data_IF_934393656209
#
_entry.id   IF_934393656209
#
_cell.length_a   1.000
_cell.length_b   1.000
_cell.length_c   1.000
_cell.angle_alpha   90.00
_cell.angle_beta   90.00
_cell.angle_gamma   90.00
#
_symmetry.space_group_name_H-M   'P 1'
#
loop_
_entity.id
_entity.type
_entity.pdbx_description
1 polymer ?
#
# COMPACT_ATOMS: atom_id res chain seq x y z
N UNK A 1 9.14 7.42 -0.71
CA UNK A 1 9.95 8.71 -1.47
C UNK A 1 11.00 8.75 -2.22
N UNK A 2 12.17 8.41 -1.99
CA UNK A 2 12.97 8.67 -3.52
C UNK A 2 12.57 8.13 -4.46
N UNK A 3 11.74 7.11 -4.92
CA UNK A 3 11.16 7.08 -6.06
C UNK A 3 10.36 8.47 -6.28
N UNK A 4 9.62 8.86 -5.78
CA UNK A 4 8.90 10.02 -6.24
C UNK A 4 9.91 11.16 -6.69
N UNK A 5 10.68 11.41 -5.69
CA UNK A 5 11.69 12.23 -5.71
C UNK A 5 12.40 11.82 -7.44
N UNK A 6 12.63 10.60 -7.70
CA UNK A 6 13.61 10.44 -9.22
C UNK A 6 12.50 10.88 -10.17
N UNK A 7 11.13 10.30 -9.76
CA UNK A 7 9.83 11.04 -10.83
C UNK A 7 9.76 11.93 -11.45
N UNK A 8 9.77 12.81 -10.11
CA UNK A 8 9.53 13.98 -10.66
C UNK A 8 10.87 14.77 -11.14
N UNK A 9 12.29 14.17 -10.58
CA UNK A 9 13.46 14.86 -11.30
C UNK A 9 14.02 14.62 -12.76
N UNK A 10 13.47 13.71 -13.47
CA UNK A 10 12.84 12.99 -14.41
C UNK A 10 11.77 13.70 -15.23
N UNK A 11 10.79 14.39 -14.63
CA UNK A 11 9.79 14.81 -15.41
C UNK A 11 8.62 14.16 -15.51
N UNK A 12 8.76 13.47 -15.12
CA UNK A 12 7.17 12.51 -15.29
C UNK A 12 6.31 12.99 -14.34
N UNK A 13 4.56 12.99 -15.33
CA UNK A 13 3.66 14.11 -14.42
C UNK A 13 3.02 13.48 -12.85
N UNK A 14 3.03 13.86 -12.18
CA UNK A 14 1.89 13.86 -10.98
C UNK A 14 0.17 13.74 -11.64
N UNK A 15 -0.22 13.42 -10.42
CA UNK A 15 -0.10 13.69 -8.82
C UNK A 15 1.19 12.42 -8.30
N UNK A 16 1.39 12.95 -7.07
CA UNK A 16 2.47 11.76 -6.40
C UNK A 16 1.76 11.51 -5.08
N UNK A 17 1.34 10.10 -5.11
CA UNK A 17 0.79 9.78 -3.18
C UNK A 17 1.60 9.20 -2.75
N UNK A 18 2.06 9.67 -1.72
CA UNK A 18 3.15 8.53 -0.48
C UNK A 18 2.34 7.53 -0.25
N UNK A 19 2.25 6.16 -0.73
CA UNK A 19 1.40 4.74 -0.27
C UNK A 19 1.71 4.39 0.91
N UNK A 20 2.31 4.83 2.10
CA UNK A 20 2.58 4.58 3.42
C UNK A 20 2.28 6.08 4.56
N UNK A 21 2.15 5.68 5.97
CA UNK A 21 1.96 6.62 6.67
C UNK A 21 3.83 7.49 6.85
N UNK A 22 3.89 8.81 7.01
CA UNK A 22 5.01 9.34 6.46
C UNK A 22 5.84 8.93 7.91
N UNK A 23 7.02 9.09 8.07
CA UNK A 23 7.78 9.71 9.15
C UNK A 23 7.83 10.59 9.73
N UNK A 24 7.66 11.13 11.15
CA UNK A 24 8.15 12.75 11.28
C UNK A 24 9.42 13.54 10.72
N UNK A 25 10.08 12.29 10.53
CA UNK A 25 11.68 12.42 10.38
C UNK A 25 11.89 13.26 8.44
N UNK A 26 10.39 12.98 8.19
CA UNK A 26 10.68 12.79 6.50
C UNK A 26 10.01 13.92 6.15
N UNK A 27 8.84 14.90 7.26
CA UNK A 27 7.49 15.33 6.65
C UNK A 27 8.15 16.55 5.46
N UNK A 28 9.40 17.17 5.85
CA UNK A 28 10.13 18.53 5.38
C UNK A 28 10.12 17.54 3.39
N UNK A 29 10.34 16.69 3.34
CA UNK A 29 10.46 16.12 1.87
C UNK A 29 9.11 15.67 1.54
N UNK A 30 8.20 15.25 2.19
CA UNK A 30 6.24 14.80 2.10
C UNK A 30 6.21 16.23 1.50
N UNK A 31 6.08 16.86 2.24
CA UNK A 31 5.31 18.22 1.89
C UNK A 31 5.95 18.87 0.59
N UNK A 32 7.34 18.74 0.15
CA UNK A 32 7.95 19.04 -0.90
C UNK A 32 8.01 17.99 -2.14
N UNK A 33 7.50 17.07 -2.21
CA UNK A 33 7.72 16.00 -3.02
C UNK A 33 6.77 15.46 -3.29
N UNK A 34 5.41 14.92 -2.58
CA UNK A 34 4.33 14.41 -2.87
C UNK A 34 3.25 15.62 -2.45
N UNK A 35 2.39 14.90 -3.59
CA UNK A 35 0.88 15.85 -3.48
C UNK A 35 -0.36 15.26 -2.50
N UNK A 36 -0.20 13.83 -1.97
CA UNK A 36 -1.03 13.12 -1.50
C UNK A 36 -0.03 12.32 -0.22
N UNK A 37 -0.43 12.14 1.08
CA UNK A 37 -0.13 10.99 1.88
C UNK A 37 -0.71 10.52 2.48
N UNK A 38 -0.89 8.88 2.80
CA UNK A 38 -1.90 8.42 3.45
C UNK A 38 -1.52 8.73 5.17
N UNK A 39 -2.27 8.98 5.62
CA UNK A 39 -2.13 9.29 7.62
C UNK A 39 -2.77 8.28 8.14
N UNK A 40 -2.33 7.95 9.60
CA UNK A 40 -3.72 7.30 10.67
C UNK A 40 -2.98 8.17 12.05
N UNK A 41 -2.42 9.16 12.07
CA UNK A 41 -2.30 9.52 13.43
C UNK A 41 -2.12 11.26 13.29
N UNK A 42 -3.10 11.81 14.26
CA UNK A 42 -3.09 13.00 14.31
C UNK A 42 -2.16 14.01 14.96
N UNK A 43 -1.27 13.53 15.61
CA UNK A 43 0.16 14.26 15.81
C UNK A 43 1.00 14.28 14.58
N UNK A 44 0.89 13.19 13.69
CA UNK A 44 1.59 13.42 12.39
C UNK A 44 0.87 14.76 11.59
N UNK A 45 -0.26 14.82 11.33
CA UNK A 45 -0.94 16.01 10.78
C UNK A 45 -0.51 17.09 11.32
N UNK A 46 -1.00 17.11 12.69
CA UNK A 46 -0.27 18.76 13.06
C UNK A 46 1.06 19.15 13.12
N UNK A 47 1.81 17.84 12.73
CA UNK A 47 3.29 18.38 12.17
C UNK A 47 3.55 18.47 10.93
N UNK A 48 2.66 18.19 10.23
CA UNK A 48 2.82 18.05 8.53
C UNK A 48 2.16 19.27 8.36
N UNK A 49 1.06 19.62 9.31
CA UNK A 49 0.85 21.37 8.69
C UNK A 49 1.77 22.11 8.94
N UNK A 50 2.50 22.19 10.35
CA UNK A 50 3.76 23.23 10.46
C UNK A 50 4.09 23.29 9.63
N UNK A 51 4.67 22.19 8.97
CA UNK A 51 6.16 21.79 7.49
C UNK A 51 5.32 22.69 6.52
N UNK A 52 3.94 22.23 6.26
CA UNK A 52 3.53 23.07 4.89
C UNK A 52 3.43 24.12 5.24
N UNK A 53 2.77 25.10 6.05
CA UNK A 53 2.60 26.08 6.34
C UNK A 53 4.51 27.00 6.51
N UNK A 54 5.19 26.20 7.01
CA UNK A 54 6.72 27.30 6.93
C UNK A 54 7.21 26.84 5.01
N UNK A 55 6.39 26.15 4.34
CA UNK A 55 6.80 25.65 2.89
C UNK A 55 6.06 26.66 2.36
N UNK A 56 4.91 27.39 2.68
CA UNK A 56 3.87 27.61 2.08
C UNK A 56 3.30 26.89 0.55
N UNK A 57 3.16 25.55 1.50
CA UNK A 57 2.21 24.68 0.46
C UNK A 57 1.11 24.09 0.89
N UNK A 58 -0.23 23.43 0.20
CA UNK A 58 -1.05 22.82 0.75
C UNK A 58 -0.75 21.47 0.70
N UNK A 59 -1.03 20.39 1.24
CA UNK A 59 -0.44 18.91 1.34
C UNK A 59 -2.04 18.06 1.28
N UNK A 60 -2.22 17.14 0.38
CA UNK A 60 -3.46 16.22 0.61
C UNK A 60 -3.42 15.23 1.40
N UNK A 61 -4.37 14.85 2.45
CA UNK A 61 -4.37 14.04 3.18
C UNK A 61 -4.95 13.22 3.38
N UNK A 62 -4.79 11.74 3.32
CA UNK A 62 -6.31 10.27 3.17
C UNK A 62 -5.76 10.02 3.98
N UNK A 63 -7.00 10.27 5.14
CA UNK A 63 -6.96 9.65 6.64
C UNK A 63 -7.62 7.83 6.49
N UNK A 64 -6.76 6.94 6.96
CA UNK A 64 -6.93 6.04 6.86
C UNK A 64 -7.95 5.01 8.28
N UNK A 65 -8.73 4.25 7.95
CA UNK A 65 -9.51 3.55 8.55
C UNK A 65 -9.07 1.94 8.58
N UNK A 66 -8.72 1.33 9.80
CA UNK A 66 -8.09 0.08 10.06
C UNK A 66 -9.86 -0.67 10.05
N UNK A 67 -10.14 -1.68 8.89
CA UNK A 67 -11.75 -2.65 8.98
C UNK A 67 -11.38 -4.01 9.30
N UNK A 68 -10.36 -4.22 9.79
CA UNK A 68 -9.71 -5.42 10.34
C UNK A 68 -8.37 -6.39 9.98
N UNK A 69 -7.42 -5.43 9.13
CA UNK A 69 -6.62 -5.73 8.14
C UNK A 69 -5.24 -5.67 9.13
N UNK A 70 -5.28 -4.81 10.30
CA UNK A 70 -4.44 -4.41 11.72
C UNK A 70 -2.89 -3.87 11.26
N UNK A 71 -2.92 -3.35 10.00
CA UNK A 71 -1.94 -2.92 9.47
C UNK A 71 -1.76 -1.03 9.49
N UNK A 72 -2.57 -0.43 8.94
CA UNK A 72 -2.21 1.17 9.29
C UNK A 72 -4.11 1.46 9.48
N UNK A 73 -3.74 2.98 10.26
CA UNK A 73 -5.33 3.25 10.34
C UNK A 73 -6.32 3.27 11.44
N UNK A 74 -7.02 4.24 11.44
CA UNK A 74 -8.05 4.54 13.01
C UNK A 74 -9.28 2.97 13.15
N UNK A 75 -8.76 2.46 14.10
CA UNK A 75 -9.68 1.39 14.50
C UNK A 75 -10.85 1.87 15.03
N UNK A 76 -11.10 2.99 16.07
CA UNK A 76 -12.00 3.75 16.58
C UNK A 76 -13.02 4.24 15.41
N UNK A 77 -13.76 4.62 14.99
CA UNK A 77 -14.54 5.49 13.84
C UNK A 77 -15.17 7.17 14.10
N UNK A 78 -15.32 6.95 15.03
CA UNK A 78 -15.61 8.05 15.73
C UNK A 78 -13.89 9.07 15.84
N UNK A 79 -12.98 8.17 16.42
CA UNK A 79 -11.60 8.76 16.26
C UNK A 79 -11.18 9.78 15.20
N UNK A 80 -11.57 8.72 14.70
CA UNK A 80 -11.44 8.84 12.78
C UNK A 80 -11.88 9.72 12.52
N UNK A 81 -13.38 10.09 12.41
CA UNK A 81 -14.15 11.24 12.48
C UNK A 81 -13.91 12.34 12.80
N UNK A 82 -13.73 12.51 14.04
CA UNK A 82 -13.03 13.91 14.90
C UNK A 82 -11.49 13.95 14.46
N UNK A 83 -10.77 13.14 13.63
CA UNK A 83 -9.93 13.51 13.07
C UNK A 83 -9.77 14.29 11.64
N UNK A 84 -10.89 13.71 11.00
CA UNK A 84 -11.33 14.25 9.47
C UNK A 84 -11.91 15.56 10.03
N UNK A 85 -12.57 15.87 10.88
CA UNK A 85 -12.73 17.46 11.31
C UNK A 85 -11.77 18.57 11.81
N UNK A 86 -10.90 17.88 12.40
CA UNK A 86 -9.67 18.42 12.76
C UNK A 86 -9.04 19.01 11.33
N UNK A 87 -8.30 18.47 10.87
CA UNK A 87 -7.71 17.93 9.22
C UNK A 87 -8.97 19.61 8.48
N UNK A 88 -10.35 19.30 8.43
CA UNK A 88 -10.63 19.95 7.92
C UNK A 88 -11.09 21.45 8.15
N UNK A 89 -11.09 21.73 9.62
CA UNK A 89 -11.22 23.24 10.39
C UNK A 89 -10.10 23.45 10.83
N UNK A 90 -8.94 23.01 11.16
CA UNK A 90 -7.98 23.81 11.76
C UNK A 90 -7.04 23.77 11.08
N UNK A 91 -6.38 23.03 10.29
CA UNK A 91 -5.15 22.36 9.21
C UNK A 91 -5.85 23.39 8.15
N UNK A 92 -5.19 24.35 8.29
CA UNK A 92 -5.37 25.39 6.83
C UNK A 92 -4.51 24.93 5.51
N UNK A 93 -3.49 24.31 5.69
CA UNK A 93 -2.03 24.02 5.10
C UNK A 93 -2.14 22.16 4.72
N UNK A 94 -3.06 21.50 5.48
CA UNK A 94 -3.34 20.29 4.61
C UNK A 94 -5.17 20.11 4.73
N UNK A 95 -4.95 20.07 3.21
CA UNK A 95 -6.54 19.47 2.64
C UNK A 95 -6.57 17.85 3.24
N UNK A 96 -7.84 17.75 3.85
CA UNK A 96 -8.60 16.22 3.78
C UNK A 96 -9.16 16.16 2.28
N UNK A 97 -8.39 15.40 1.79
CA UNK A 97 -8.71 14.76 0.28
C UNK A 97 -9.68 13.73 0.37
N UNK A 98 -9.47 12.91 1.29
CA UNK A 98 -10.40 11.23 1.51
C UNK A 98 -10.15 10.52 2.59
N UNK A 99 -10.44 9.30 2.41
CA UNK A 99 -10.36 8.58 3.24
C UNK A 99 -10.22 7.21 2.60
N UNK A 100 -9.40 6.15 3.36
CA UNK A 100 -9.08 4.88 2.62
C UNK A 100 -8.94 3.99 3.29
N UNK A 101 -8.62 2.42 3.01
CA UNK A 101 -8.94 1.20 3.91
C UNK A 101 -7.36 0.37 3.13
N UNK A 102 -6.89 -0.49 3.86
CA UNK A 102 -5.92 -1.15 3.32
C UNK A 102 -6.78 -3.10 3.92
N UNK A 103 -6.64 -3.36 2.97
CA UNK A 103 -6.74 -4.71 2.80
C UNK A 103 -5.92 -6.25 2.17
N UNK A 104 -6.10 -7.11 2.83
CA UNK A 104 -5.21 -8.01 2.22
C UNK A 104 -3.43 -8.40 2.59
N UNK A 105 -3.48 -7.60 3.45
CA UNK A 105 -1.82 -7.47 3.57
C UNK A 105 -1.54 -8.29 4.80
N UNK A 106 -1.38 -7.22 6.31
CA UNK A 106 -1.11 -8.12 7.45
C UNK A 106 -1.98 -8.76 8.15
N UNK A 107 -2.87 -8.51 8.45
CA UNK A 107 -4.49 -9.31 8.77
C UNK A 107 -5.06 -10.23 7.60
N UNK A 108 -4.56 -10.44 6.66
CA UNK A 108 -5.11 -11.36 5.57
C UNK A 108 -6.58 -10.89 5.18
N UNK A 109 -6.95 -10.20 5.24
CA UNK A 109 -8.46 -9.92 5.36
C UNK A 109 -8.98 -9.42 4.04
N UNK A 110 -9.58 -10.34 3.46
CA UNK A 110 -9.75 -10.43 2.07
C UNK A 110 -10.79 -9.06 1.71
N UNK A 111 -10.90 -8.55 0.69
CA UNK A 111 -11.33 -7.39 0.06
C UNK A 111 -13.06 -8.30 -0.08
N UNK A 112 -14.48 -7.68 0.29
CA UNK A 112 -15.49 -7.84 0.04
C UNK A 112 -16.04 -6.67 -0.16
N UNK A 113 -17.74 -6.65 -0.84
CA UNK A 113 -18.55 -5.79 -0.38
C UNK A 113 -19.31 -4.77 0.70
N UNK A 114 -19.13 -6.21 1.68
CA UNK A 114 -19.04 -5.70 2.93
C UNK A 114 -18.21 -4.34 3.92
N UNK A 115 -17.22 -5.00 3.46
CA UNK A 115 -16.04 -4.53 4.35
C UNK A 115 -15.72 -3.11 3.65
N UNK A 116 -15.75 -2.88 2.24
CA UNK A 116 -15.72 -1.57 1.35
C UNK A 116 -16.81 -1.15 1.70
N UNK A 117 -18.17 -1.40 1.81
CA UNK A 117 -19.17 -0.68 2.28
C UNK A 117 -19.49 -0.27 3.57
N UNK A 118 -18.38 -0.38 4.28
CA UNK A 118 -18.41 0.18 5.71
C UNK A 118 -17.48 1.50 5.44
N UNK A 119 -16.28 1.32 4.45
CA UNK A 119 -15.43 2.69 4.31
C UNK A 119 -16.29 3.52 3.39
N UNK A 120 -17.53 3.30 2.68
CA UNK A 120 -18.38 4.31 2.08
C UNK A 120 -19.22 4.65 2.89
N UNK A 121 -19.37 3.61 4.18
CA UNK A 121 -20.30 4.19 5.36
C UNK A 121 -19.73 5.65 6.10
N UNK A 122 -18.60 5.08 6.30
CA UNK A 122 -17.14 6.17 7.17
C UNK A 122 -17.28 7.40 6.07
N UNK A 123 -16.89 7.21 4.90
CA UNK A 123 -16.42 8.40 4.25
C UNK A 123 -18.10 9.20 3.70
N UNK A 124 -19.03 8.77 3.53
CA UNK A 124 -20.57 9.09 4.13
C UNK A 124 -20.39 10.52 5.47
N UNK A 125 -20.41 9.58 6.18
CA UNK A 125 -20.41 9.96 7.81
C UNK A 125 -19.35 11.07 7.99
N UNK A 126 -18.01 11.23 7.56
CA UNK A 126 -17.05 12.13 7.36
C UNK A 126 -17.93 13.79 6.57
N UNK A 127 -18.31 13.40 4.90
CA UNK A 127 -18.91 14.13 3.89
C UNK A 127 -20.21 15.23 4.92
N UNK A 128 -21.14 14.13 5.36
CA UNK A 128 -22.31 14.51 6.10
C UNK A 128 -21.44 15.63 7.45
N UNK A 129 -20.65 15.33 7.77
CA UNK A 129 -20.28 16.51 9.01
C UNK A 129 -19.41 17.49 8.51
N UNK A 130 -18.87 17.64 7.73
CA UNK A 130 -17.57 18.18 7.02
C UNK A 130 -18.28 19.33 5.92
N UNK A 131 -19.79 18.65 5.38
CA UNK A 131 -20.64 19.17 4.37
C UNK A 131 -20.02 19.17 3.14
N UNK A 132 -19.41 18.26 2.50
CA UNK A 132 -18.51 18.61 1.44
C UNK A 132 -18.49 17.39 1.30
N UNK A 133 -17.95 17.00 -0.52
CA UNK A 133 -17.50 15.15 -0.89
C UNK A 133 -16.41 15.68 -0.56
N UNK A 134 -15.98 14.03 -0.40
CA UNK A 134 -14.32 13.64 -0.70
C UNK A 134 -13.99 13.50 -1.85
N UNK A 135 -12.76 14.12 -2.35
CA UNK A 135 -11.86 13.86 -3.75
C UNK A 135 -12.24 12.33 -3.72
N UNK A 136 -11.33 11.67 -3.06
CA UNK A 136 -11.12 9.80 -2.62
C UNK A 136 -11.64 9.36 -1.66
N UNK A 137 -12.16 8.00 -1.88
CA UNK A 137 -13.19 7.35 -1.44
C UNK A 137 -11.58 5.45 -1.91
N UNK A 138 -10.63 5.51 -0.82
CA UNK A 138 -9.18 4.53 -1.70
C UNK A 138 -9.92 3.18 -0.91
N UNK A 139 -10.25 2.30 -1.46
CA UNK A 139 -10.91 0.86 -1.25
C UNK A 139 -10.01 -0.23 -1.20
N UNK A 140 -9.02 0.40 -0.84
CA UNK A 140 -7.64 -1.01 -1.32
C UNK A 140 -6.64 -0.83 -2.39
N UNK A 141 -5.72 -1.73 -2.09
CA UNK A 141 -4.86 -2.71 -3.04
C UNK A 141 -4.99 -3.36 -4.52
N UNK A 142 -4.16 -4.50 -4.67
CA UNK A 142 -4.60 -5.03 -6.04
C UNK A 142 -5.48 -6.31 -5.41
N UNK A 143 -5.32 -6.93 -4.19
CA UNK A 143 -6.46 -7.62 -3.57
C UNK A 143 -7.88 -6.83 -3.79
N UNK A 144 -8.32 -5.72 -4.07
CA UNK A 144 -9.28 -5.44 -4.07
C UNK A 144 -9.41 -5.08 -5.58
N UNK A 145 -8.65 -5.04 -6.43
CA UNK A 145 -9.16 -5.17 -7.93
C UNK A 145 -9.97 -6.58 -8.06
N UNK A 146 -10.43 -7.29 -7.47
CA UNK A 146 -11.19 -8.57 -7.77
C UNK A 146 -12.12 -7.96 -7.83
N UNK A 147 -13.11 -7.15 -7.03
CA UNK A 147 -14.06 -6.77 -6.69
C UNK A 147 -14.57 -5.93 -7.87
N UNK A 148 -13.57 -5.12 -8.12
CA UNK A 148 -13.70 -4.72 -9.80
C UNK A 148 -13.94 -5.15 -10.78
N UNK A 149 -13.14 -6.53 -11.04
CA UNK A 149 -13.42 -7.64 -12.16
C UNK A 149 -14.81 -8.50 -11.81
N UNK A 150 -15.06 -8.66 -10.97
CA UNK A 150 -16.54 -9.36 -10.61
C UNK A 150 -18.32 -8.06 -10.78
N UNK A 151 -17.29 -7.26 -10.93
CA UNK A 151 -18.55 -6.10 -10.50
C UNK A 151 -19.12 -6.15 -9.79
N UNK A 152 -18.46 -6.14 -8.68
CA UNK A 152 -18.79 -6.02 -6.74
C UNK A 152 -18.65 -4.81 -6.05
N UNK A 153 -17.98 -4.27 -6.90
CA UNK A 153 -17.08 -3.08 -6.20
C UNK A 153 -18.39 -2.10 -5.59
N UNK A 154 -18.65 -1.74 -4.45
CA UNK A 154 -19.51 -0.69 -3.69
C UNK A 154 -19.13 0.24 -4.50
N UNK A 155 -20.80 0.93 -4.64
CA UNK A 155 -20.79 2.41 -5.17
C UNK A 155 -20.43 3.18 -4.03
N UNK A 156 -19.57 4.31 -4.70
CA UNK A 156 -18.84 5.33 -3.49
C UNK A 156 -17.20 5.02 -3.49
N UNK A 157 -16.59 3.77 -3.68
CA UNK A 157 -15.08 3.41 -4.42
C UNK A 157 -14.69 3.78 -5.62
N UNK A 158 -13.82 4.66 -5.15
CA UNK A 158 -13.15 5.81 -6.85
C UNK A 158 -12.15 5.39 -7.03
N UNK A 159 -11.06 5.13 -6.14
CA UNK A 159 -9.49 4.90 -6.09
C UNK A 159 -9.25 3.35 -5.48
N UNK A 160 -8.45 2.97 -6.41
CA UNK A 160 -7.01 1.98 -5.81
C UNK A 160 -5.73 2.05 -5.64
N UNK A 161 -5.13 1.52 -5.18
CA UNK A 161 -3.77 1.56 -4.84
C UNK A 161 -3.42 0.37 -6.12
N UNK A 162 -3.06 0.07 -6.98
CA UNK A 162 -2.62 -1.22 -7.67
C UNK A 162 -1.36 -1.19 -8.02
N UNK A 163 -0.32 -1.82 -7.31
CA UNK A 163 1.22 -2.40 -7.43
C UNK A 163 1.33 -3.96 -8.02
N UNK A 164 1.05 -4.73 -7.47
CA UNK A 164 1.65 -5.77 -7.94
C UNK A 164 0.80 -6.31 -8.84
N UNK A 165 -1.02 -6.35 -9.44
CA UNK A 165 -1.29 -6.56 -10.24
C UNK A 165 -1.19 -5.62 -11.75
N UNK A 166 -0.46 -4.93 -11.81
CA UNK A 166 0.18 -4.23 -12.49
C UNK A 166 1.47 -4.38 -13.27
N UNK A 167 2.51 -4.97 -12.14
CA UNK A 167 3.94 -5.14 -12.27
C UNK A 167 4.48 -6.61 -12.60
N UNK A 168 3.67 -7.52 -11.87
CA UNK A 168 3.89 -8.83 -11.57
C UNK A 168 2.05 -10.24 -11.79
N UNK A 169 1.38 -9.43 -11.23
CA UNK A 169 0.20 -10.20 -11.46
C UNK A 169 -0.14 -11.68 -10.94
N UNK A 170 1.06 -11.80 -10.25
CA UNK A 170 1.33 -13.11 -9.62
C UNK A 170 0.28 -13.62 -8.54
N UNK A 171 -0.20 -12.63 -8.00
CA UNK A 171 -0.69 -13.03 -6.23
C UNK A 171 -2.50 -13.35 -6.89
N UNK A 172 -3.03 -12.79 -7.72
CA UNK A 172 -4.01 -12.64 -8.02
C UNK A 172 -4.63 -14.51 -8.56
N UNK A 173 -3.28 -14.54 -9.92
CA UNK A 173 -3.85 -15.79 -10.83
C UNK A 173 -2.82 -17.22 -10.13
N UNK A 174 -1.86 -16.76 -9.44
CA UNK A 174 -1.23 -18.30 -8.86
C UNK A 174 -1.61 -18.45 -7.19
N UNK A 175 -1.02 -17.60 -6.36
CA UNK A 175 -1.32 -17.71 -4.97
C UNK A 175 -3.31 -17.42 -4.45
N UNK A 176 -3.61 -16.69 -5.19
CA UNK A 176 -5.08 -16.47 -4.83
C UNK A 176 -5.98 -18.02 -5.85
N UNK A 177 -5.49 -18.28 -7.06
CA UNK A 177 -6.03 -19.14 -7.82
C UNK A 177 -7.02 -18.81 -8.51
N UNK A 178 -7.23 -17.36 -9.06
CA UNK A 178 -8.17 -16.15 -9.51
C UNK A 178 -8.00 -17.13 -10.99
N UNK A 179 -8.05 -17.99 -11.73
CA UNK A 179 -7.67 -17.90 -13.27
C UNK A 179 -8.41 -17.35 -14.39
N UNK A 180 -9.76 -16.96 -13.95
CA UNK A 180 -10.64 -15.90 -15.10
C UNK A 180 -9.92 -14.35 -15.13
N UNK A 181 -9.11 -13.96 -14.24
CA UNK A 181 -8.23 -13.35 -14.19
C UNK A 181 -6.77 -13.10 -15.35
N UNK A 182 -6.81 -14.33 -15.84
CA UNK A 182 -5.21 -15.16 -16.27
C UNK A 182 -4.98 -13.63 -17.78
N UNK A 183 -5.76 -12.54 -17.96
CA UNK A 183 -5.36 -11.30 -18.63
C UNK A 183 -4.50 -10.48 -18.75
N UNK A 184 -4.45 -10.66 -17.12
CA UNK A 184 -3.09 -9.97 -16.32
C UNK A 184 -1.61 -10.68 -16.73
N UNK A 185 -0.96 -9.24 -17.38
CA UNK A 185 0.91 -10.30 -17.72
C UNK A 185 1.53 -10.81 -16.53
N UNK A 186 2.05 -11.55 -16.22
CA UNK A 186 3.11 -12.08 -15.56
C UNK A 186 4.36 -11.94 -16.12
N UNK A 187 4.80 -11.34 -17.57
CA UNK A 187 5.81 -11.28 -17.80
C UNK A 187 6.30 -9.92 -18.19
N UNK A 188 5.91 -9.20 -17.20
CA UNK A 188 6.27 -7.46 -17.73
C UNK A 188 7.81 -7.12 -16.92
N UNK A 189 8.73 -8.59 -16.69
CA UNK A 189 9.76 -7.92 -16.14
C UNK A 189 10.93 -9.39 -16.52
N UNK A 190 11.81 -9.41 -16.82
CA UNK A 190 12.68 -10.51 -17.29
C UNK A 190 14.18 -10.21 -16.21
N UNK A 191 14.25 -11.12 -15.24
CA UNK A 191 15.42 -10.69 -14.64
C UNK A 191 16.73 -11.74 -15.59
N UNK A 192 17.75 -11.12 -15.92
CA UNK A 192 19.12 -11.28 -16.29
C UNK A 192 20.33 -11.54 -15.37
N UNK A 193 20.78 -12.93 -15.39
CA UNK A 193 21.72 -12.98 -14.42
C UNK A 193 23.06 -13.94 -14.95
N UNK A 194 24.34 -13.58 -14.66
CA UNK A 194 25.25 -13.94 -15.71
C UNK A 194 25.63 -15.26 -14.23
N UNK A 195 26.25 -16.57 -14.80
CA UNK A 195 26.15 -17.94 -14.49
C UNK A 195 28.23 -17.35 -14.33
N UNK A 196 28.44 -17.37 -12.78
CA UNK A 196 29.80 -17.25 -12.19
C UNK A 196 30.50 -18.50 -11.79
N UNK A 197 29.96 -19.61 -11.68
CA UNK A 197 30.57 -21.03 -11.07
C UNK A 197 29.85 -22.12 -11.68
N UNK A 198 30.24 -23.00 -12.12
CA UNK A 198 29.42 -24.15 -12.85
C UNK A 198 30.39 -25.07 -12.22
N UNK A 199 29.69 -25.91 -11.39
CA UNK A 199 31.06 -27.30 -10.68
C UNK A 199 29.75 -28.47 -10.31
N UNK A 200 30.19 -29.67 -10.36
CA UNK A 200 29.68 -30.69 -9.84
C UNK A 200 29.70 -30.86 -8.24
N UNK A 201 28.83 -30.73 -7.50
CA UNK A 201 29.02 -30.81 -6.39
C UNK A 201 27.93 -31.60 -5.77
N UNK A 202 28.12 -32.39 -4.41
CA UNK A 202 26.96 -33.11 -3.49
C UNK A 202 25.71 -32.43 -3.53
N UNK A 203 24.45 -33.22 -3.76
CA UNK A 203 23.15 -32.10 -3.46
C UNK A 203 23.24 -32.53 -1.36
N UNK A 204 23.48 -33.07 -0.79
CA UNK A 204 23.50 -32.97 0.50
C UNK A 204 24.88 -32.19 1.20
N UNK A 205 24.31 -31.06 1.62
CA UNK A 205 25.59 -31.02 2.42
C UNK A 205 26.99 -31.56 2.87
N UNK A 206 27.78 -31.52 3.31
CA UNK A 206 28.68 -32.33 4.00
C UNK A 206 29.49 -31.94 5.08
N UNK A 207 29.01 -32.23 6.27
CA UNK A 207 29.20 -31.36 7.95
C UNK A 207 27.64 -31.48 8.63
N UNK A 208 27.47 -31.24 9.87
CA UNK A 208 26.69 -30.86 10.81
C UNK A 208 26.29 -29.71 10.53
N UNK A 209 24.82 -29.82 9.95
CA UNK A 209 23.80 -29.01 9.69
C UNK A 209 22.80 -28.25 10.70
N UNK A 210 22.99 -26.86 10.70
CA UNK A 210 22.32 -26.40 11.71
C UNK A 210 20.87 -25.35 11.09
N UNK A 211 21.57 -24.26 11.19
CA UNK A 211 20.30 -23.24 10.99
C UNK A 211 21.02 -22.45 9.70
N UNK A 212 20.68 -21.98 8.79
CA UNK A 212 20.32 -21.23 7.33
C UNK A 212 20.53 -19.75 7.70
N UNK A 213 21.12 -18.66 7.04
CA UNK A 213 20.79 -17.71 7.34
C UNK A 213 20.05 -16.57 7.27
N UNK A 214 18.75 -17.37 6.89
CA UNK A 214 17.67 -17.03 7.96
C UNK A 214 17.09 -17.52 8.92
N UNK A 215 17.67 -18.25 9.54
CA UNK A 215 17.44 -19.13 10.60
C UNK A 215 16.39 -20.64 10.67
N UNK A 216 16.26 -20.36 9.45
CA UNK A 216 15.43 -22.22 8.94
C UNK A 216 16.47 -23.75 9.03
N UNK A 217 16.10 -24.64 9.42
CA UNK A 217 16.43 -26.06 9.98
C UNK A 217 16.23 -26.34 8.39
N UNK A 218 16.48 -26.16 7.14
CA UNK A 218 16.93 -26.64 6.10
C UNK A 218 16.86 -28.54 5.70
N UNK A 219 15.92 -28.90 5.12
CA UNK A 219 16.50 -30.53 5.37
C UNK A 219 16.76 -30.48 3.44
N UNK A 220 17.53 -31.59 2.93
CA UNK A 220 18.15 -32.25 2.08
C UNK A 220 17.74 -33.06 1.85
N UNK A 221 17.58 -33.57 0.13
CA UNK A 221 17.63 -34.93 0.08
C UNK A 221 19.04 -35.14 -0.74
N UNK A 222 19.41 -36.02 -0.88
CA UNK A 222 20.70 -36.91 -1.34
C UNK A 222 20.26 -37.52 -2.41
N UNK A 223 20.95 -37.01 -3.64
CA UNK A 223 20.64 -37.58 -5.00
C UNK A 223 22.27 -37.65 -5.55
N UNK A 224 23.20 -37.52 -5.03
CA UNK A 224 24.44 -37.67 -5.28
C UNK A 224 25.11 -36.33 -6.20
N UNK A 225 25.74 -36.61 -6.68
CA UNK A 225 26.64 -35.67 -7.43
C UNK A 225 25.75 -35.25 -8.57
N UNK A 226 25.54 -33.89 -8.41
CA UNK A 226 25.18 -33.15 -9.57
C UNK A 226 26.18 -31.77 -9.84
N UNK A 227 25.42 -31.43 -11.23
CA UNK A 227 26.31 -30.12 -11.70
C UNK A 227 25.22 -28.96 -10.73
N UNK A 228 26.04 -28.13 -10.82
CA UNK A 228 25.57 -27.09 -10.10
C UNK A 228 25.88 -25.09 -11.05
N UNK A 229 25.10 -24.67 -11.06
CA UNK A 229 25.14 -23.07 -11.40
C UNK A 229 25.00 -22.18 -10.57
#
# INVERSE_FOLDING_TARGET
LEQIVRCRRAGVPGPYMLLRIPMESELEDVARWCDYSLESEAATLDALEEVCARQGVIHKAVIMADLGDLREGFWDQDEMLDVCVHVERDLPHVELAGVGVNLGCYGSIQPTPENLGQLVHIARRVEDTIGRKLEIVSGGATSSFTLVHWGTMPEGINHLRIGEGILVAKDLQVDWGIHDMDYLRMDCMTLRAQIVEVKDKPTHPVGPIMVDCFCNRPTYEDRGIRRRD
#
